data_IF_563568101691
#
_entry.id   IF_563568101691
#
_cell.length_a   1.000
_cell.length_b   1.000
_cell.length_c   1.000
_cell.angle_alpha   90.00
_cell.angle_beta   90.00
_cell.angle_gamma   90.00
#
_symmetry.space_group_name_H-M   'P 1'
#
loop_
_entity.id
_entity.type
_entity.pdbx_description
1 polymer ?
#
# COMPACT_ATOMS: atom_id res chain seq x y z
N UNK A 1 -31.15 -20.02 -7.27
CA UNK A 1 -31.76 -18.68 -7.44
C UNK A 1 -30.94 -17.60 -8.47
N UNK A 2 -30.45 -18.07 -9.38
CA UNK A 2 -29.48 -16.63 -9.87
C UNK A 2 -30.32 -16.22 -11.23
N UNK A 3 -30.80 -15.08 -10.87
CA UNK A 3 -32.00 -14.29 -11.51
C UNK A 3 -31.08 -13.49 -12.11
N UNK A 4 -31.09 -14.39 -13.61
CA UNK A 4 -30.23 -13.66 -14.75
C UNK A 4 -31.50 -12.28 -15.39
N UNK A 5 -30.64 -10.91 -15.03
CA UNK A 5 -31.63 -9.70 -15.66
C UNK A 5 -31.76 -9.72 -17.01
N UNK A 6 -33.02 -9.90 -17.38
CA UNK A 6 -33.33 -9.40 -18.64
C UNK A 6 -33.02 -8.19 -19.62
N UNK A 7 -32.86 -8.18 -20.59
CA UNK A 7 -32.43 -7.70 -21.58
C UNK A 7 -33.05 -6.39 -21.86
N UNK A 8 -34.51 -6.66 -21.51
CA UNK A 8 -35.55 -5.49 -21.78
C UNK A 8 -35.75 -4.30 -20.50
N UNK A 9 -35.06 -4.70 -20.00
CA UNK A 9 -34.94 -3.27 -19.10
C UNK A 9 -33.64 -2.44 -19.06
N UNK A 10 -33.61 -1.81 -20.20
CA UNK A 10 -32.71 -0.44 -20.51
C UNK A 10 -32.57 0.49 -19.51
N UNK A 11 -32.58 0.28 -18.39
CA UNK A 11 -32.62 1.67 -16.97
C UNK A 11 -31.32 1.92 -17.32
N UNK A 12 -30.66 3.32 -17.23
CA UNK A 12 -29.06 3.86 -17.03
C UNK A 12 -28.69 2.83 -15.87
N UNK A 13 -28.00 2.51 -15.81
CA UNK A 13 -27.45 1.55 -14.91
C UNK A 13 -26.40 2.73 -14.29
N UNK A 14 -27.13 3.59 -13.13
CA UNK A 14 -26.48 5.05 -12.41
C UNK A 14 -25.08 4.26 -11.63
N UNK A 15 -24.17 4.66 -11.98
CA UNK A 15 -23.21 4.28 -11.68
C UNK A 15 -22.39 4.15 -9.81
N UNK A 16 -22.32 3.38 -9.05
CA UNK A 16 -22.22 3.92 -7.38
C UNK A 16 -20.93 4.79 -7.04
N UNK A 17 -20.98 5.61 -6.65
CA UNK A 17 -19.31 6.42 -6.61
C UNK A 17 -18.83 6.12 -4.95
N UNK A 18 -17.40 5.66 -4.97
CA UNK A 18 -16.77 5.83 -3.53
C UNK A 18 -17.30 7.14 -2.57
N UNK A 19 -17.14 7.36 -1.23
CA UNK A 19 -17.37 8.59 -0.69
C UNK A 19 -16.48 8.51 0.23
N UNK A 20 -15.36 9.41 0.65
CA UNK A 20 -14.59 9.70 1.66
C UNK A 20 -15.13 10.19 2.98
N UNK A 21 -15.08 9.68 3.91
CA UNK A 21 -15.68 10.86 5.29
C UNK A 21 -14.04 11.41 5.78
N UNK A 22 -14.09 12.98 5.76
CA UNK A 22 -13.19 13.97 5.94
C UNK A 22 -12.58 13.98 7.23
N UNK A 23 -13.23 13.49 8.13
CA UNK A 23 -13.49 13.73 9.62
C UNK A 23 -12.44 12.54 9.82
N UNK A 24 -12.31 11.35 9.50
CA UNK A 24 -11.79 9.87 9.71
C UNK A 24 -10.64 9.50 8.98
N UNK A 25 -10.55 10.37 7.61
CA UNK A 25 -9.44 10.16 6.71
C UNK A 25 -8.26 10.63 7.33
N UNK A 26 -7.41 9.77 7.19
CA UNK A 26 -5.64 9.63 8.18
C UNK A 26 -4.46 9.91 7.37
N UNK A 27 -5.24 9.97 5.87
CA UNK A 27 -4.06 10.37 4.70
C UNK A 27 -3.27 8.86 4.75
N UNK A 28 -3.37 7.81 5.07
CA UNK A 28 -2.15 6.38 4.72
C UNK A 28 -2.03 6.08 3.59
N UNK A 29 -3.06 6.80 2.50
CA UNK A 29 -2.69 6.24 0.75
C UNK A 29 -2.99 4.97 0.28
N UNK A 30 -3.36 4.19 1.19
CA UNK A 30 -3.78 2.51 0.82
C UNK A 30 -5.24 2.97 -0.19
N UNK A 31 -5.82 3.44 0.15
CA UNK A 31 -7.03 3.58 -0.82
C UNK A 31 -5.99 3.63 -2.24
N UNK A 32 -5.24 4.49 -2.67
CA UNK A 32 -4.71 5.17 -3.79
C UNK A 32 -3.98 4.16 -4.36
N UNK A 33 -3.28 3.32 -3.90
CA UNK A 33 -2.69 2.01 -4.22
C UNK A 33 -3.55 1.00 -5.10
N UNK A 34 -4.67 1.06 -4.05
CA UNK A 34 -5.98 -0.07 -4.52
C UNK A 34 -6.79 0.70 -5.41
N UNK A 35 -6.84 1.64 -5.77
CA UNK A 35 -7.52 2.39 -6.63
C UNK A 35 -7.31 2.08 -8.10
N UNK A 36 -7.01 0.88 -9.53
CA UNK A 36 -6.70 0.77 -9.94
C UNK A 36 -7.48 1.64 -11.56
N UNK A 37 -8.05 2.48 -11.26
CA UNK A 37 -8.64 3.48 -11.99
C UNK A 37 -8.00 4.98 -11.83
N UNK A 38 -7.16 4.91 -10.81
CA UNK A 38 -6.59 6.21 -9.98
C UNK A 38 -7.48 7.26 -9.87
N UNK A 39 -8.20 6.56 -9.40
CA UNK A 39 -10.08 7.61 -9.53
C UNK A 39 -9.37 8.38 -8.21
N UNK A 40 -8.75 7.88 -6.69
CA UNK A 40 -8.74 8.73 -5.88
C UNK A 40 -7.09 9.52 -5.54
N UNK A 41 -7.35 11.08 -4.82
CA UNK A 41 -5.96 11.86 -5.23
C UNK A 41 -6.03 12.52 -3.82
N UNK A 42 -4.55 12.83 -3.33
CA UNK A 42 -4.74 13.37 -2.30
C UNK A 42 -2.76 13.03 -2.05
N UNK A 43 -2.55 13.28 -0.61
CA UNK A 43 -1.03 13.08 -0.34
C UNK A 43 -1.58 12.24 0.69
N UNK A 44 0.01 12.00 1.29
CA UNK A 44 0.12 11.14 2.75
C UNK A 44 -0.12 12.47 3.45
N UNK A 45 -0.78 12.02 4.98
CA UNK A 45 -1.02 12.73 5.97
C UNK A 45 -2.20 13.94 5.81
N UNK A 46 -2.67 13.86 4.89
CA UNK A 46 -3.78 14.44 4.28
C UNK A 46 -5.30 14.01 3.54
N UNK A 47 -6.37 14.33 3.97
CA UNK A 47 -7.51 14.27 3.34
C UNK A 47 -7.67 13.70 1.97
N UNK A 48 -7.78 11.97 1.62
CA UNK A 48 -7.97 11.97 0.22
C UNK A 48 -9.32 12.20 -0.64
N UNK A 49 -9.61 12.57 -1.78
CA UNK A 49 -11.13 13.08 -2.57
C UNK A 49 -11.06 11.91 -3.70
N UNK A 50 -12.19 11.71 -3.55
CA UNK A 50 -12.40 11.10 -4.70
C UNK A 50 -12.84 11.39 -6.10
N UNK A 51 -12.56 11.63 -7.06
CA UNK A 51 -12.67 11.99 -8.77
C UNK A 51 -13.68 11.39 -8.95
N UNK A 52 -14.96 11.91 -8.97
CA UNK A 52 -16.16 11.10 -9.49
C UNK A 52 -16.76 11.03 -10.92
N UNK A 53 -15.67 11.33 -11.90
CA UNK A 53 -15.88 10.84 -13.05
C UNK A 53 -14.48 10.31 -13.16
N UNK A 54 -13.87 9.48 -12.46
CA UNK A 54 -13.28 8.33 -12.41
C UNK A 54 -13.47 7.14 -12.30
N UNK A 55 -14.68 7.54 -10.80
CA UNK A 55 -14.78 6.48 -10.09
C UNK A 55 -15.50 5.35 -11.28
N UNK A 56 -15.48 4.18 -11.02
CA UNK A 56 -16.20 3.24 -11.59
C UNK A 56 -17.17 2.51 -10.36
N UNK A 57 -17.25 2.85 -9.66
CA UNK A 57 -18.04 1.77 -8.25
C UNK A 57 -17.05 0.80 -8.41
N UNK A 58 -16.09 0.08 -7.72
CA UNK A 58 -15.26 -1.12 -8.19
C UNK A 58 -15.28 -1.32 -6.72
N UNK A 59 -15.07 -0.78 -5.81
CA UNK A 59 -15.14 -1.02 -4.04
C UNK A 59 -14.34 -1.38 -3.28
N UNK A 60 -12.96 -1.88 -4.31
CA UNK A 60 -11.58 -2.12 -3.69
C UNK A 60 -11.04 -1.52 -3.18
N UNK A 61 -11.38 -0.04 -3.13
CA UNK A 61 -10.89 1.37 -2.07
C UNK A 61 -11.32 0.87 -0.59
N UNK A 62 -12.07 -0.11 -0.52
CA UNK A 62 -12.68 -0.29 0.50
C UNK A 62 -12.22 -1.21 1.83
N UNK A 63 -11.80 -2.11 1.63
CA UNK A 63 -10.75 -2.78 2.20
C UNK A 63 -9.83 -2.81 2.88
N UNK A 64 -9.10 -1.86 1.94
CA UNK A 64 -6.97 -1.48 2.43
C UNK A 64 -7.61 -0.04 3.53
N UNK A 65 -8.79 0.12 3.79
CA UNK A 65 -8.61 1.60 4.50
C UNK A 65 -8.97 1.33 5.95
N UNK A 66 -7.94 1.46 6.88
CA UNK A 66 -7.58 1.10 8.07
C UNK A 66 -8.53 1.83 9.43
N UNK A 67 -9.34 2.74 8.74
CA UNK A 67 -9.95 3.14 9.30
C UNK A 67 -11.70 3.25 9.04
N UNK A 68 -12.07 2.40 7.99
CA UNK A 68 -13.38 2.56 7.33
C UNK A 68 -13.91 3.72 6.76
N UNK A 69 -13.30 4.52 6.24
CA UNK A 69 -14.16 5.73 6.45
C UNK A 69 -14.99 5.81 5.00
N UNK A 70 -14.35 5.14 4.13
CA UNK A 70 -15.04 4.82 3.04
C UNK A 70 -16.28 4.18 2.75
N UNK A 71 -17.33 5.20 2.04
CA UNK A 71 -18.59 4.24 1.84
C UNK A 71 -18.49 4.44 0.28
N UNK A 72 -19.76 3.87 -0.43
CA UNK A 72 -20.58 3.71 -1.45
C UNK A 72 -21.84 4.51 -1.61
N UNK A 73 -21.70 5.41 -2.49
CA UNK A 73 -23.13 6.01 -2.84
C UNK A 73 -23.58 6.28 -4.12
N UNK A 74 -25.04 5.57 -3.82
CA UNK A 74 -25.64 5.74 -5.31
C UNK A 74 -24.91 6.96 -6.37
N UNK A 75 -24.77 6.28 -7.21
CA UNK A 75 -24.47 6.75 -8.47
C UNK A 75 -25.33 8.43 -9.13
N UNK A 76 -24.77 9.26 -9.01
CA UNK A 76 -26.11 10.07 -9.60
C UNK A 76 -26.68 10.19 -11.17
N UNK A 77 -27.77 10.69 -11.65
CA UNK A 77 -28.44 10.17 -12.38
C UNK A 77 -27.50 10.80 -13.79
N UNK A 78 -27.15 11.95 -13.72
CA UNK A 78 -26.60 12.54 -15.01
C UNK A 78 -25.52 11.67 -15.07
N UNK A 79 -24.78 10.72 -14.46
CA UNK A 79 -23.29 9.85 -14.88
C UNK A 79 -23.76 9.05 -15.50
N UNK A 80 -24.12 8.80 -16.56
CA UNK A 80 -24.09 7.56 -17.74
C UNK A 80 -22.61 7.76 -18.31
N UNK A 81 -22.10 6.28 -18.08
CA UNK A 81 -21.05 5.69 -18.82
C UNK A 81 -21.39 4.95 -20.04
N UNK A 82 -20.10 5.67 -20.72
CA UNK A 82 -20.22 5.65 -22.52
C UNK A 82 -19.10 5.07 -22.47
N UNK A 83 -19.16 4.28 -23.79
CA UNK A 83 -18.38 3.37 -24.50
C UNK A 83 -16.80 3.91 -24.24
N UNK A 84 -16.89 5.35 -24.74
CA UNK A 84 -15.73 5.99 -24.43
C UNK A 84 -14.57 6.13 -23.35
N UNK A 85 -15.46 6.20 -22.44
CA UNK A 85 -15.49 6.68 -20.63
C UNK A 85 -14.65 4.92 -20.34
N UNK A 86 -15.29 3.63 -21.01
CA UNK A 86 -14.62 2.43 -20.57
C UNK A 86 -13.75 1.95 -21.24
N UNK A 87 -13.37 2.93 -22.01
CA UNK A 87 -11.72 2.55 -23.10
C UNK A 87 -10.77 3.03 -22.05
N UNK A 88 -11.38 4.46 -22.01
CA UNK A 88 -10.45 5.33 -21.13
C UNK A 88 -9.70 4.76 -19.64
N UNK A 89 -10.98 4.03 -19.08
CA UNK A 89 -11.10 3.75 -17.75
C UNK A 89 -9.80 2.28 -17.56
N UNK A 90 -9.98 1.81 -18.73
CA UNK A 90 -8.57 0.53 -19.27
C UNK A 90 -7.65 0.94 -19.26
N UNK A 91 -7.28 2.14 -19.47
CA UNK A 91 -5.93 2.61 -20.22
C UNK A 91 -5.19 3.34 -18.89
N UNK A 92 -6.41 3.41 -18.28
CA UNK A 92 -5.93 3.88 -16.37
C UNK A 92 -5.28 2.77 -15.99
N UNK A 93 -6.17 1.71 -15.57
CA UNK A 93 -6.04 0.42 -15.10
C UNK A 93 -4.56 -0.14 -15.58
N UNK A 94 -4.14 0.10 -17.19
CA UNK A 94 -2.75 -0.71 -17.63
C UNK A 94 -1.50 0.64 -17.29
N UNK A 95 -2.31 1.94 -17.18
CA UNK A 95 -1.21 2.58 -16.50
C UNK A 95 -1.02 2.62 -14.77
N UNK A 96 -1.82 2.67 -14.00
CA UNK A 96 -1.55 2.09 -12.41
C UNK A 96 -0.87 1.04 -12.61
N UNK A 97 -0.97 -0.15 -13.33
CA UNK A 97 -0.47 -1.31 -12.81
C UNK A 97 1.12 -1.34 -13.48
N UNK A 98 1.56 -0.56 -14.50
CA UNK A 98 2.77 -0.30 -14.65
C UNK A 98 3.39 0.29 -13.55
N UNK A 99 2.61 1.65 -13.07
CA UNK A 99 3.04 2.87 -12.51
C UNK A 99 3.42 1.80 -10.74
N UNK A 100 2.81 0.69 -10.19
CA UNK A 100 2.97 -0.35 -9.08
C UNK A 100 4.22 -0.90 -9.41
N UNK A 101 4.44 -1.79 -10.51
CA UNK A 101 5.63 -3.31 -10.67
C UNK A 101 6.74 -1.91 -11.06
N UNK A 102 6.89 -0.86 -11.55
CA UNK A 102 7.41 -0.02 -11.63
C UNK A 102 8.75 0.41 -9.88
N UNK A 103 7.08 0.77 -9.01
CA UNK A 103 7.37 1.09 -7.51
C UNK A 103 8.16 -0.14 -6.49
N UNK A 104 7.17 -1.27 -7.27
CA UNK A 104 8.29 -2.52 -6.23
C UNK A 104 9.18 -2.87 -7.07
N UNK A 105 9.94 -2.84 -8.28
CA UNK A 105 11.07 -2.81 -8.58
C UNK A 105 12.17 -2.15 -8.34
N UNK A 106 11.93 -0.72 -7.77
CA UNK A 106 12.87 0.02 -7.08
C UNK A 106 12.77 -0.27 -5.94
N UNK A 107 11.65 -0.40 -5.20
CA UNK A 107 11.95 -1.07 -3.39
C UNK A 107 13.16 -1.96 -3.80
N UNK A 108 12.67 -3.45 -4.73
CA UNK A 108 13.23 -4.29 -4.51
C UNK A 108 14.83 -3.87 -4.74
N UNK A 109 15.11 -3.14 -5.58
CA UNK A 109 16.56 -2.92 -6.35
C UNK A 109 17.02 -2.05 -4.72
N UNK A 110 16.62 -0.93 -4.06
CA UNK A 110 17.27 -0.62 -2.77
C UNK A 110 16.83 -1.64 -1.65
N UNK A 111 16.61 -2.55 -1.59
CA UNK A 111 16.69 -3.36 -0.41
C UNK A 111 17.77 -4.50 -0.62
N UNK A 112 17.81 -5.00 -1.96
CA UNK A 112 19.10 -5.55 -2.19
C UNK A 112 20.31 -5.22 -2.65
N UNK A 113 20.66 -3.22 -2.57
CA UNK A 113 21.46 -2.91 -2.00
C UNK A 113 21.98 -2.53 -1.04
N UNK A 114 20.91 -2.54 0.15
CA UNK A 114 21.14 -2.66 1.75
C UNK A 114 21.67 -4.07 2.34
N UNK A 115 21.25 -4.83 1.59
CA UNK A 115 21.71 -6.62 2.11
C UNK A 115 23.25 -6.61 1.97
N UNK A 116 23.93 -5.91 0.85
CA UNK A 116 24.70 -5.98 0.43
C UNK A 116 25.71 -4.98 1.81
N UNK A 117 25.26 -4.05 2.03
CA UNK A 117 26.03 -3.29 2.91
C UNK A 117 26.03 -3.73 4.23
N UNK A 118 24.74 -3.75 4.89
CA UNK A 118 24.72 -4.44 5.96
C UNK A 118 25.08 -6.10 6.17
N UNK A 119 25.58 -6.56 5.17
CA UNK A 119 26.63 -8.13 4.92
C UNK A 119 28.19 -7.20 4.86
N UNK A 120 28.53 -6.49 5.76
CA UNK A 120 29.76 -6.28 6.49
C UNK A 120 29.91 -7.10 7.40
N UNK A 121 31.12 -8.41 7.31
CA UNK A 121 30.75 -9.52 8.11
C UNK A 121 31.13 -9.34 9.80
N UNK A 122 29.99 -9.41 10.09
CA UNK A 122 30.57 -10.13 11.73
C UNK A 122 31.61 -11.11 11.70
N UNK A 123 32.65 -10.76 12.49
CA UNK A 123 33.92 -11.39 12.74
C UNK A 123 33.87 -12.68 12.81
N UNK A 124 34.83 -12.93 11.35
CA UNK A 124 35.74 -14.40 11.78
C UNK A 124 35.90 -14.74 13.31
N UNK A 125 35.30 -15.28 13.77
CA UNK A 125 35.90 -16.15 14.96
C UNK A 125 35.32 -18.20 14.97
N UNK A 126 35.90 -18.71 13.93
CA UNK A 126 36.03 -20.33 13.69
C UNK A 126 35.98 -20.20 14.76
N UNK A 127 35.71 -20.82 15.92
CA UNK A 127 35.66 -21.76 17.59
C UNK A 127 33.98 -21.75 18.05
N UNK A 128 32.98 -22.10 17.57
CA UNK A 128 32.09 -22.66 17.92
C UNK A 128 30.83 -23.42 17.63
N UNK A 129 31.64 -24.53 17.41
CA UNK A 129 30.80 -25.84 16.44
C UNK A 129 30.09 -26.35 18.21
N UNK A 130 29.55 -25.58 19.08
CA UNK A 130 28.91 -26.45 20.25
C UNK A 130 27.93 -25.45 21.14
N UNK A 131 27.91 -23.91 20.93
CA UNK A 131 26.85 -23.60 21.36
C UNK A 131 25.17 -22.97 20.68
N UNK A 132 24.23 -23.35 21.88
CA UNK A 132 23.01 -23.47 21.60
C UNK A 132 22.44 -21.73 21.31
N UNK A 133 21.54 -21.79 20.77
CA UNK A 133 21.13 -20.59 20.19
C UNK A 133 20.24 -19.46 21.50
N UNK A 134 20.81 -19.91 22.59
CA UNK A 134 20.59 -18.96 23.50
C UNK A 134 22.03 -18.41 24.37
N UNK A 135 22.93 -19.47 24.16
CA UNK A 135 24.31 -18.80 24.21
C UNK A 135 24.96 -17.46 23.44
N UNK A 136 24.44 -17.76 22.05
CA UNK A 136 24.87 -16.99 21.08
C UNK A 136 24.33 -15.18 21.28
N UNK A 137 23.02 -15.49 21.80
CA UNK A 137 22.27 -14.43 22.53
C UNK A 137 23.13 -13.88 23.54
N UNK A 138 23.70 -14.42 24.48
CA UNK A 138 24.13 -13.96 25.63
C UNK A 138 25.86 -13.01 25.13
N UNK A 139 26.30 -13.61 24.23
CA UNK A 139 27.50 -13.57 23.92
C UNK A 139 27.66 -11.86 23.24
N UNK A 140 26.27 -11.72 22.50
CA UNK A 140 25.96 -10.60 21.59
C UNK A 140 25.88 -9.58 22.64
N UNK A 141 24.83 -9.72 23.34
CA UNK A 141 24.37 -8.89 24.44
C UNK A 141 25.90 -8.56 25.27
N UNK A 142 26.98 -9.19 25.79
CA UNK A 142 27.84 -9.15 26.70
C UNK A 142 28.34 -8.06 25.69
N UNK A 143 29.03 -8.21 24.37
CA UNK A 143 30.04 -7.74 23.63
C UNK A 143 29.65 -6.19 23.26
N UNK A 144 27.81 -6.12 23.27
CA UNK A 144 27.46 -5.33 23.32
C UNK A 144 27.18 -3.90 24.78
N UNK A 145 27.21 -4.39 25.87
CA UNK A 145 27.64 -4.17 27.57
C UNK A 145 28.76 -3.55 27.46
N UNK A 146 29.94 -4.21 26.84
CA UNK A 146 31.45 -4.27 27.29
C UNK A 146 31.85 -2.92 26.15
N UNK A 147 31.16 -2.59 25.04
CA UNK A 147 31.60 -1.34 24.56
C UNK A 147 31.00 -0.24 24.83
N UNK A 148 29.93 -0.42 25.65
CA UNK A 148 29.08 0.87 27.06
C UNK A 148 30.15 1.30 27.52
N UNK A 149 30.54 -0.06 28.05
CA UNK A 149 31.46 0.42 29.15
C UNK A 149 32.73 1.30 28.62
N UNK A 150 32.97 0.50 27.88
CA UNK A 150 34.34 1.50 27.32
C UNK A 150 34.16 2.92 26.93
N UNK A 151 33.13 2.67 26.16
CA UNK A 151 32.88 4.57 26.13
C UNK A 151 32.36 5.21 27.07
N UNK A 152 32.00 4.50 28.52
CA UNK A 152 31.94 5.29 29.88
C UNK A 152 32.91 5.84 30.33
N UNK A 153 34.18 5.08 30.33
CA UNK A 153 35.45 5.13 30.59
C UNK A 153 36.27 5.71 29.54
N UNK A 154 36.01 6.41 28.79
CA UNK A 154 36.82 6.91 27.85
C UNK A 154 36.07 8.37 27.59
N UNK A 155 35.64 9.03 28.55
CA UNK A 155 35.32 10.39 28.40
C UNK A 155 36.44 11.01 29.09
N UNK A 156 37.51 11.89 28.42
CA UNK A 156 38.15 12.76 29.79
C UNK A 156 37.41 13.48 30.20
#
# INVERSE_FOLDING_TARGET
MSANPDPARGAARTVPTALIEESRCIGCTLCIEACPFDAIVGTARRMHTVVDSLCVGCELCVPPCPVDCISMVAGRPERVWTRAQAVAAGARVKAHKRRLERESLEREARLASRTREDEEPADEDLSDAGRGPVDRIAAIVARAVQRARQRRSGTP
#
